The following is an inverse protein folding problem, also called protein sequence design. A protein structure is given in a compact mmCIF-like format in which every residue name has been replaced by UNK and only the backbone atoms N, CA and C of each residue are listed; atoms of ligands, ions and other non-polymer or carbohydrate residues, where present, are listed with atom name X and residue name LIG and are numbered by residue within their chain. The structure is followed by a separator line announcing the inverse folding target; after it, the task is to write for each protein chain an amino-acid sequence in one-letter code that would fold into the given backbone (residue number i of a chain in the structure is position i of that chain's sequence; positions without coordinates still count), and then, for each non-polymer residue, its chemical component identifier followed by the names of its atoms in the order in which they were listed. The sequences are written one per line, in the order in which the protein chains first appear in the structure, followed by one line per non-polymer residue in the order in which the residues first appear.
data_IF_252196249004
#
_entry.id   IF_252196249004
#
_cell.length_a   1.000
_cell.length_b   1.000
_cell.length_c   1.000
_cell.angle_alpha   90.00
_cell.angle_beta   90.00
_cell.angle_gamma   90.00
#
_symmetry.space_group_name_H-M   'P 1'
#
loop_
_entity.id
_entity.type
_entity.pdbx_description
1 polymer ?
#
# COMPACT_ATOMS: atom_id res chain seq x y z
N UNK A 1 3.03 -13.76 -2.65
CA UNK A 1 4.26 -13.25 -2.82
C UNK A 1 3.87 -11.47 -2.52
N UNK A 2 4.14 -10.81 -1.74
CA UNK A 2 4.18 -9.08 -2.32
C UNK A 2 5.24 -8.86 -2.88
N UNK A 3 4.56 -7.82 -3.49
CA UNK A 3 5.97 -7.30 -4.41
C UNK A 3 5.98 -5.69 -3.95
N UNK A 4 7.22 -5.29 -3.33
CA UNK A 4 7.20 -3.72 -2.95
C UNK A 4 6.91 -2.42 -4.14
N UNK A 5 6.13 -1.93 -3.68
CA UNK A 5 5.58 -0.77 -4.76
C UNK A 5 6.51 0.70 -4.76
N UNK A 6 6.43 0.58 -3.04
CA UNK A 6 6.76 2.18 -2.68
C UNK A 6 7.53 2.47 -1.37
N UNK A 7 8.74 2.77 -1.13
CA UNK A 7 9.42 2.99 0.51
C UNK A 7 9.72 4.33 0.76
N UNK A 8 8.87 4.44 1.81
CA UNK A 8 8.73 5.87 2.43
C UNK A 8 9.55 5.90 3.30
N UNK A 9 10.55 4.71 3.69
CA UNK A 9 11.84 4.58 4.97
C UNK A 9 10.90 3.85 5.82
N UNK A 10 9.97 4.47 6.43
CA UNK A 10 9.26 3.72 7.82
C UNK A 10 7.86 3.32 7.59
N UNK A 11 7.61 4.00 6.01
CA UNK A 11 6.11 3.78 5.52
C UNK A 11 6.99 2.78 4.47
N UNK A 12 6.05 1.50 3.97
CA UNK A 12 5.97 1.24 2.29
C UNK A 12 4.43 0.69 2.41
N UNK A 13 4.90 0.75 0.82
CA UNK A 13 3.69 0.02 0.30
C UNK A 13 3.90 -1.26 -0.48
N UNK A 14 2.75 -2.22 -0.56
CA UNK A 14 3.71 -3.66 -1.05
C UNK A 14 2.17 -3.90 -1.85
N UNK A 15 2.45 -4.71 -2.81
CA UNK A 15 1.13 -5.38 -3.94
C UNK A 15 1.11 -6.57 -3.42
N UNK A 16 -0.12 -7.44 -3.42
CA UNK A 16 0.36 -9.02 -3.96
C UNK A 16 -0.97 -9.23 -4.70
N UNK A 17 -1.50 -10.56 -5.21
CA UNK A 17 -2.62 -10.66 -6.01
C UNK A 17 -3.31 -11.96 -5.02
N UNK A 18 -4.72 -11.74 -4.62
CA UNK A 18 -5.60 -12.97 -4.34
C UNK A 18 -6.58 -13.21 -5.32
N UNK A 19 -6.80 -14.43 -5.71
CA UNK A 19 -7.97 -15.09 -6.69
C UNK A 19 -7.89 -13.94 -7.75
N UNK A 20 -6.63 -13.97 -8.94
CA UNK A 20 -6.96 -12.82 -9.64
C UNK A 20 -6.93 -11.44 -9.09
N UNK A 21 -7.03 -11.06 -8.18
CA UNK A 21 -7.14 -9.19 -7.38
C UNK A 21 -6.58 -9.42 -7.13
N UNK A 22 -5.78 -7.90 -7.49
CA UNK A 22 -4.95 -6.82 -6.95
C UNK A 22 -5.16 -6.54 -5.52
N UNK A 23 -3.91 -6.49 -4.90
CA UNK A 23 -4.21 -5.95 -3.62
C UNK A 23 -3.28 -5.22 -3.21
N UNK A 24 -2.96 -3.39 -2.09
CA UNK A 24 -2.15 -2.92 -1.84
C UNK A 24 -2.24 -2.97 -0.60
N UNK A 25 -1.06 -2.97 0.45
CA UNK A 25 -0.77 -2.99 1.51
C UNK A 25 0.22 -2.05 1.97
N UNK A 26 -0.22 -1.05 2.87
CA UNK A 26 0.37 -0.02 3.75
C UNK A 26 1.01 -0.58 4.67
N UNK A 27 2.10 -0.70 5.02
CA UNK A 27 2.58 -1.07 5.95
C UNK A 27 3.42 0.23 7.07
N UNK A 28 2.54 0.90 8.49
CA UNK A 28 2.84 2.15 8.52
C UNK A 28 4.08 1.90 9.55
N UNK A 29 4.17 2.80 10.23
CA UNK A 29 5.43 2.79 11.11
C UNK A 29 5.40 1.78 12.53
N UNK A 30 4.05 2.12 12.83
CA UNK A 30 3.60 2.04 14.46
C UNK A 30 3.17 0.26 14.05
N UNK A 31 3.46 -0.20 12.96
CA UNK A 31 3.48 -1.84 13.10
C UNK A 31 1.91 -2.12 12.46
N UNK A 32 1.40 -1.57 12.23
CA UNK A 32 -0.37 -1.53 11.75
C UNK A 32 -0.26 -1.56 10.07
N UNK A 33 -0.61 -2.49 9.23
CA UNK A 33 -1.42 -2.27 7.99
C UNK A 33 -2.54 -2.04 7.64
N UNK A 34 -2.81 -1.22 6.45
CA UNK A 34 -3.90 -1.19 5.36
C UNK A 34 -3.87 -2.21 4.39
N UNK A 35 -4.96 -2.13 4.52
CA UNK A 35 -5.11 -3.42 2.90
C UNK A 35 -6.33 -2.02 2.05
N UNK A 36 -6.01 -2.04 0.83
CA UNK A 36 -6.77 -1.18 -0.34
C UNK A 36 -6.69 -2.36 -1.36
N UNK A 37 -8.24 -2.23 -2.25
CA UNK A 37 -8.23 -3.45 -3.34
C UNK A 37 -8.27 -2.08 -4.50
N UNK A 38 -7.45 -3.05 -5.25
CA UNK A 38 -7.28 -2.22 -6.59
C UNK A 38 -8.39 -2.26 -7.53
N UNK A 39 -9.34 -2.52 -7.32
CA UNK A 39 -10.95 -2.33 -7.98
C UNK A 39 -11.07 -1.22 -7.54
N UNK A 40 -10.46 -0.39 -6.77
CA UNK A 40 -10.87 1.09 -5.96
C UNK A 40 -9.87 1.95 -6.01
N UNK A 41 -8.60 1.50 -5.30
CA UNK A 41 -7.87 2.36 -5.14
C UNK A 41 -6.23 2.11 -6.25
N UNK A 42 -6.26 3.11 -7.28
CA UNK A 42 -4.74 2.82 -7.63
C UNK A 42 -3.83 2.73 -7.27
N UNK A 43 -2.82 2.18 -7.58
CA UNK A 43 -1.11 2.71 -6.94
C UNK A 43 -0.91 3.90 -6.59
N UNK A 44 -1.58 5.06 -7.20
CA UNK A 44 -1.08 6.28 -7.16
C UNK A 44 -1.65 7.16 -6.49
N UNK A 45 -3.30 6.40 -5.64
CA UNK A 45 -4.29 6.77 -4.74
C UNK A 45 -3.55 6.45 -3.99
N UNK A 46 -3.54 5.42 -3.23
CA UNK A 46 -2.79 4.52 -2.35
C UNK A 46 -1.15 5.63 -1.90
N UNK A 47 0.06 6.01 -3.06
CA UNK A 47 0.70 6.67 -2.81
C UNK A 47 -0.30 8.25 -2.25
N UNK A 48 -0.60 8.71 -2.60
CA UNK A 48 -1.07 10.16 -2.09
C UNK A 48 -1.44 10.11 -0.88
N UNK A 49 -2.43 8.76 -0.35
CA UNK A 49 -2.76 8.50 0.78
C UNK A 49 -1.97 8.67 2.00
N UNK A 50 -0.89 7.79 1.87
CA UNK A 50 0.56 7.79 2.50
C UNK A 50 1.11 9.29 2.61
N UNK A 51 1.67 9.62 1.34
CA UNK A 51 1.54 11.03 1.87
C UNK A 51 1.21 11.98 2.44
N UNK A 52 0.13 12.03 2.07
CA UNK A 52 -1.15 13.28 3.15
C UNK A 52 -0.56 12.46 4.56
N UNK A 53 0.19 11.34 5.11
CA UNK A 53 -0.26 11.43 6.66
C UNK A 53 0.93 11.18 6.90
N UNK A 54 2.28 11.26 6.33
CA UNK A 54 3.69 11.62 6.04
C UNK A 54 4.20 12.97 7.20
N UNK A 55 3.12 13.91 6.88
CA UNK A 55 3.35 15.35 7.09
C UNK A 55 3.35 15.28 8.43
#
# INVERSE_FOLDING_TARGET
MRLLEANYGEVRIFSDRIFGYKRYHVLWNDGTETTYSALWYSLEKVKEIVEDNLI
#
